data_IF_527827730968
#
_entry.id   IF_527827730968
#
_cell.length_a   1.000
_cell.length_b   1.000
_cell.length_c   1.000
_cell.angle_alpha   90.00
_cell.angle_beta   90.00
_cell.angle_gamma   90.00
#
_symmetry.space_group_name_H-M   'P 1'
#
loop_
_entity.id
_entity.type
_entity.pdbx_description
1 polymer ?
#
# COMPACT_ATOMS: atom_id res chain seq x y z
N UNK A 1 -45.70 3.01 -58.16
CA UNK A 1 -45.05 1.88 -57.29
C UNK A 1 -43.19 2.85 -58.00
N UNK A 2 -42.95 2.97 -56.37
CA UNK A 2 -42.30 4.12 -56.30
C UNK A 2 -41.53 3.17 -54.96
N UNK A 3 -40.25 2.93 -55.72
CA UNK A 3 -39.68 2.01 -54.47
C UNK A 3 -38.39 3.54 -53.88
N UNK A 4 -38.94 3.06 -52.20
CA UNK A 4 -38.05 4.14 -51.64
C UNK A 4 -36.83 3.55 -50.71
N UNK A 5 -35.76 3.50 -51.15
CA UNK A 5 -34.51 2.61 -50.58
C UNK A 5 -34.17 3.24 -49.41
N UNK A 6 -34.91 2.58 -48.03
CA UNK A 6 -34.34 2.96 -47.07
C UNK A 6 -32.83 2.62 -46.77
N UNK A 7 -31.72 3.97 -46.39
CA UNK A 7 -31.04 3.50 -45.88
C UNK A 7 -30.80 3.08 -44.61
N UNK A 8 -30.38 1.85 -44.04
CA UNK A 8 -30.17 1.46 -42.77
C UNK A 8 -29.04 2.21 -42.18
N UNK A 9 -28.33 2.88 -41.75
CA UNK A 9 -27.22 3.64 -41.16
C UNK A 9 -27.15 2.97 -39.94
N UNK A 10 -26.63 1.82 -40.19
CA UNK A 10 -26.23 0.84 -38.98
C UNK A 10 -25.07 1.27 -39.01
N UNK A 11 -24.93 2.36 -37.91
CA UNK A 11 -23.62 2.59 -37.27
C UNK A 11 -22.73 1.85 -36.15
N UNK A 12 -21.98 1.07 -36.69
CA UNK A 12 -20.95 0.29 -36.61
C UNK A 12 -20.35 1.01 -35.40
N UNK A 13 -20.39 1.52 -34.26
CA UNK A 13 -19.52 2.06 -33.24
C UNK A 13 -18.74 1.51 -33.03
N UNK A 14 -17.64 1.39 -33.91
CA UNK A 14 -16.14 1.43 -33.86
C UNK A 14 -15.81 1.85 -32.74
N UNK A 15 -15.63 1.67 -31.15
CA UNK A 15 -15.23 2.11 -29.95
C UNK A 15 -13.87 2.32 -30.15
N UNK A 16 -13.84 3.84 -30.60
CA UNK A 16 -12.15 4.54 -30.16
C UNK A 16 -11.88 4.09 -28.95
N UNK A 17 -10.73 4.12 -28.88
CA UNK A 17 -10.11 3.38 -27.78
C UNK A 17 -9.48 4.79 -26.78
N UNK A 18 -10.20 5.35 -25.68
CA UNK A 18 -9.70 6.64 -25.27
C UNK A 18 -8.42 6.54 -24.43
N UNK A 19 -8.00 7.69 -24.27
CA UNK A 19 -6.50 7.84 -23.63
C UNK A 19 -6.99 7.38 -22.04
N UNK A 20 -7.92 7.41 -21.42
CA UNK A 20 -7.90 6.84 -20.22
C UNK A 20 -8.22 5.54 -20.26
N UNK A 21 -9.17 4.64 -21.20
CA UNK A 21 -9.22 3.24 -21.16
C UNK A 21 -7.75 2.90 -21.85
N UNK A 22 -7.01 3.35 -22.39
CA UNK A 22 -5.53 2.86 -23.15
C UNK A 22 -4.50 3.00 -21.73
N UNK A 23 -4.69 4.04 -20.99
CA UNK A 23 -3.67 4.11 -19.61
C UNK A 23 -3.83 3.17 -18.56
N UNK A 24 -5.31 2.82 -18.21
CA UNK A 24 -6.22 2.33 -17.53
C UNK A 24 -5.54 0.55 -17.62
N UNK A 25 -5.35 0.39 -18.90
CA UNK A 25 -5.01 -0.66 -19.72
C UNK A 25 -3.34 -1.51 -19.85
N UNK A 26 -3.13 -0.22 -19.46
CA UNK A 26 -1.33 -0.60 -19.15
C UNK A 26 -1.05 -1.39 -18.35
N UNK A 27 0.03 -2.60 -18.57
CA UNK A 27 1.08 -2.94 -17.70
C UNK A 27 1.42 -2.71 -16.42
N UNK A 28 0.47 -2.94 -15.19
CA UNK A 28 0.92 -2.24 -13.81
C UNK A 28 -0.10 -1.42 -13.57
N UNK A 29 -0.94 -0.92 -14.71
CA UNK A 29 -1.89 0.06 -14.06
C UNK A 29 -3.36 -0.29 -13.84
N UNK A 30 -3.34 -1.82 -13.59
CA UNK A 30 -4.28 -2.87 -12.80
C UNK A 30 -5.40 -1.85 -11.68
N UNK A 31 -4.40 -1.55 -10.67
CA UNK A 31 -4.92 -0.61 -10.16
C UNK A 31 -5.70 0.86 -10.00
N UNK A 32 -5.49 1.66 -10.94
CA UNK A 32 -6.11 2.54 -11.28
C UNK A 32 -7.98 1.97 -11.94
N UNK A 33 -8.85 2.77 -11.27
CA UNK A 33 -9.77 3.25 -11.96
C UNK A 33 -10.08 4.05 -13.35
N UNK A 34 -10.96 3.78 -14.32
CA UNK A 34 -10.79 4.53 -14.84
C UNK A 34 -12.32 6.28 -14.46
N UNK A 35 -11.31 7.01 -14.65
CA UNK A 35 -12.19 8.48 -13.77
C UNK A 35 -13.12 8.92 -15.69
N UNK A 36 -14.65 9.52 -14.95
CA UNK A 36 -15.40 10.02 -15.43
C UNK A 36 -14.89 11.37 -16.49
N UNK A 37 -14.95 11.68 -17.30
CA UNK A 37 -14.35 12.88 -17.84
C UNK A 37 -15.21 13.78 -17.49
N UNK A 38 -16.43 13.43 -17.49
CA UNK A 38 -17.18 14.94 -16.56
C UNK A 38 -16.51 15.29 -15.37
N UNK A 39 -15.83 14.40 -14.53
CA UNK A 39 -15.12 14.81 -13.49
C UNK A 39 -13.85 15.67 -13.72
N UNK A 40 -13.25 15.38 -15.12
CA UNK A 40 -12.08 16.05 -15.44
C UNK A 40 -12.26 17.21 -15.98
N UNK A 41 -13.22 17.12 -16.81
CA UNK A 41 -13.71 18.75 -17.34
C UNK A 41 -14.40 20.21 -16.27
N UNK A 42 -14.81 19.41 -15.01
CA UNK A 42 -15.06 20.14 -14.45
C UNK A 42 -13.49 21.12 -13.55
N UNK A 43 -13.47 21.98 -14.11
CA UNK A 43 -12.16 23.06 -13.86
C UNK A 43 -12.35 23.42 -11.75
N UNK A 44 -13.23 23.16 -11.14
CA UNK A 44 -12.98 23.08 -9.51
C UNK A 44 -12.24 21.85 -9.28
N UNK A 45 -12.57 20.60 -9.87
CA UNK A 45 -11.99 19.03 -9.14
C UNK A 45 -10.61 19.23 -9.93
N UNK A 46 -10.15 20.35 -10.64
CA UNK A 46 -8.89 20.03 -11.21
C UNK A 46 -7.76 21.58 -10.18
N UNK A 47 -8.17 22.17 -9.48
CA UNK A 47 -8.18 23.74 -8.67
C UNK A 47 -6.61 23.40 -8.15
N UNK A 48 -5.46 23.80 -8.49
CA UNK A 48 -4.42 23.90 -7.87
C UNK A 48 -2.98 22.94 -8.36
N UNK A 49 -3.83 22.01 -9.74
CA UNK A 49 -3.17 21.13 -10.21
C UNK A 49 -2.01 21.66 -11.56
N UNK A 50 -2.80 22.79 -11.97
CA UNK A 50 -1.79 23.54 -13.00
C UNK A 50 -0.55 23.92 -12.62
N UNK A 51 -0.46 24.69 -10.93
CA UNK A 51 0.82 24.74 -10.82
C UNK A 51 1.89 23.71 -10.82
N UNK A 52 1.51 21.92 -10.33
CA UNK A 52 2.53 21.16 -10.38
C UNK A 52 2.47 20.40 -11.71
N UNK A 53 1.73 20.27 -12.31
CA UNK A 53 1.84 19.48 -14.22
C UNK A 53 2.39 20.79 -15.17
N UNK A 54 3.59 20.06 -15.04
CA UNK A 54 4.44 21.15 -16.58
C UNK A 54 3.39 21.12 -18.42
N UNK A 55 3.46 21.54 -18.94
CA UNK A 55 2.50 21.78 -20.05
C UNK A 55 0.94 21.23 -19.81
N UNK A 56 0.93 22.07 -19.36
CA UNK A 56 -1.05 21.50 -18.35
C UNK A 56 -2.27 21.55 -19.15
N UNK A 57 -1.83 22.44 -21.22
CA UNK A 57 -3.10 22.76 -21.73
C UNK A 57 -3.07 21.06 -22.67
N UNK A 58 -1.39 20.88 -22.87
CA UNK A 58 -1.74 20.17 -23.83
C UNK A 58 -1.59 18.40 -23.25
N UNK A 59 -1.24 18.64 -21.62
CA UNK A 59 -1.55 17.33 -20.99
C UNK A 59 -2.91 16.89 -21.05
N UNK A 60 -3.54 17.91 -20.53
CA UNK A 60 -5.57 17.82 -20.57
C UNK A 60 -6.17 17.77 -21.44
N UNK A 61 -5.46 18.28 -22.62
CA UNK A 61 -5.92 17.67 -24.23
C UNK A 61 -5.65 16.33 -24.21
N UNK A 62 -4.78 16.06 -24.20
CA UNK A 62 -4.30 14.74 -24.42
C UNK A 62 -5.38 13.46 -23.52
N UNK A 63 -5.07 14.15 -22.40
CA UNK A 63 -6.07 12.71 -21.53
C UNK A 63 -7.47 13.22 -21.99
N UNK A 64 -7.73 14.14 -22.39
CA UNK A 64 -9.05 14.07 -23.22
C UNK A 64 -9.51 13.41 -24.41
N UNK A 65 -8.35 13.35 -24.83
CA UNK A 65 -8.72 12.96 -26.65
C UNK A 65 -8.64 14.22 -27.49
N UNK A 66 -8.47 15.65 -27.17
CA UNK A 66 -8.57 16.89 -27.71
C UNK A 66 -7.70 17.04 -28.70
N UNK A 67 -8.42 17.45 -29.97
CA UNK A 67 -7.45 17.46 -31.34
C UNK A 67 -6.80 18.08 -31.03
N UNK A 68 -5.65 18.50 -31.30
CA UNK A 68 -4.19 19.71 -31.17
C UNK A 68 -4.95 20.53 -32.57
N UNK A 69 -4.99 21.56 -32.13
CA UNK A 69 -5.14 22.82 -33.06
C UNK A 69 -4.10 22.71 -34.23
N UNK A 70 -4.25 22.78 -35.65
CA UNK A 70 -3.23 22.23 -36.29
C UNK A 70 -2.12 24.03 -36.92
N UNK A 71 -2.42 24.93 -35.98
CA UNK A 71 -1.15 25.83 -36.51
C UNK A 71 -0.89 26.11 -35.00
N UNK A 72 -0.50 24.96 -33.82
CA UNK A 72 0.24 24.75 -32.82
C UNK A 72 1.67 24.34 -33.41
N UNK A 73 2.42 25.27 -34.07
CA UNK A 73 4.01 24.62 -34.34
C UNK A 73 4.96 24.92 -33.58
N UNK A 74 4.67 25.02 -32.33
CA UNK A 74 5.80 25.23 -30.92
C UNK A 74 4.99 23.93 -29.94
N UNK A 75 4.39 22.26 -30.48
CA UNK A 75 4.38 21.48 -29.56
C UNK A 75 5.52 20.99 -29.04
N UNK A 76 5.73 20.73 -27.38
CA UNK A 76 7.46 20.16 -27.18
C UNK A 76 7.51 18.38 -27.93
N UNK A 77 8.43 18.28 -27.45
CA UNK A 77 8.37 17.14 -27.59
C UNK A 77 7.12 15.96 -26.62
N UNK A 78 6.77 14.64 -27.66
CA UNK A 78 5.25 14.34 -27.59
C UNK A 78 5.43 13.67 -26.07
N UNK A 79 7.29 12.83 -25.83
CA UNK A 79 7.23 12.48 -24.58
C UNK A 79 7.13 13.11 -23.61
N UNK A 80 7.38 14.01 -23.82
CA UNK A 80 7.59 14.74 -22.79
C UNK A 80 6.23 15.42 -22.01
N UNK A 81 5.03 15.56 -23.46
CA UNK A 81 3.20 15.89 -23.16
C UNK A 81 2.79 14.75 -22.36
N UNK A 82 3.18 13.66 -22.77
CA UNK A 82 2.70 12.19 -22.25
C UNK A 82 3.08 11.60 -21.09
N UNK A 83 4.37 11.98 -20.25
CA UNK A 83 4.74 12.23 -18.95
C UNK A 83 4.09 13.06 -18.10
N UNK A 84 3.50 14.36 -18.72
CA UNK A 84 2.90 15.23 -18.36
C UNK A 84 1.62 14.81 -17.93
N UNK A 85 0.97 13.84 -18.99
CA UNK A 85 -0.22 13.51 -19.20
C UNK A 85 -0.78 12.55 -18.06
N UNK A 86 0.15 11.80 -17.72
CA UNK A 86 0.59 10.57 -16.85
C UNK A 86 0.54 11.29 -15.17
N UNK A 87 0.97 12.22 -15.09
CA UNK A 87 1.63 12.92 -13.59
C UNK A 87 -0.14 13.92 -13.84
N UNK A 88 -0.56 14.46 -14.26
CA UNK A 88 -2.61 14.76 -14.42
C UNK A 88 -2.83 13.94 -14.26
N UNK A 89 -3.31 12.63 -14.92
CA UNK A 89 -3.86 11.88 -14.43
C UNK A 89 -3.74 11.37 -13.01
N UNK A 90 -2.48 10.95 -13.03
CA UNK A 90 -2.61 10.62 -11.57
C UNK A 90 -3.03 11.27 -10.57
N UNK A 91 -2.67 12.26 -10.27
CA UNK A 91 -3.33 13.22 -9.51
C UNK A 91 -4.96 13.67 -9.53
N UNK A 92 -5.52 13.75 -10.80
CA UNK A 92 -6.71 13.57 -10.78
C UNK A 92 -7.51 12.15 -10.00
N UNK A 93 -6.75 10.97 -9.94
CA UNK A 93 -7.29 9.85 -9.88
C UNK A 93 -6.92 9.72 -8.34
N UNK A 94 -6.06 10.39 -7.55
CA UNK A 94 -6.00 10.42 -6.14
C UNK A 94 -7.07 11.22 -5.80
N UNK A 95 -7.92 12.62 -6.12
CA UNK A 95 -9.02 13.21 -5.91
C UNK A 95 -10.19 12.28 -6.40
N UNK A 96 -10.08 11.54 -7.31
CA UNK A 96 -11.31 10.95 -7.86
C UNK A 96 -12.31 10.06 -7.19
N UNK A 97 -10.87 8.80 -6.55
CA UNK A 97 -11.09 7.68 -5.35
C UNK A 97 -11.64 8.48 -4.14
N UNK A 98 -11.66 9.57 -4.01
CA UNK A 98 -12.22 10.05 -2.22
C UNK A 98 -13.72 10.36 -2.81
N UNK A 99 -14.40 10.38 -4.10
CA UNK A 99 -15.60 10.83 -4.58
C UNK A 99 -16.85 9.69 -3.99
N UNK A 100 -17.86 9.70 -4.27
CA UNK A 100 -18.76 8.67 -4.12
C UNK A 100 -19.02 7.73 -5.75
N UNK A 101 -18.22 8.66 -6.68
CA UNK A 101 -18.41 7.95 -7.68
C UNK A 101 -16.84 6.86 -8.08
N UNK A 102 -15.92 7.93 -7.55
CA UNK A 102 -14.57 6.72 -7.49
C UNK A 102 -14.36 5.78 -6.47
N UNK A 103 -15.07 5.79 -5.15
CA UNK A 103 -15.65 4.90 -4.19
C UNK A 103 -16.14 3.56 -5.03
N UNK A 104 -17.24 3.74 -5.23
CA UNK A 104 -18.17 2.52 -6.06
C UNK A 104 -17.40 1.80 -7.29
N UNK A 105 -16.46 2.23 -8.64
CA UNK A 105 -15.48 2.03 -9.20
C UNK A 105 -14.75 1.34 -8.31
N UNK A 106 -13.82 1.50 -7.29
CA UNK A 106 -12.46 0.75 -6.54
C UNK A 106 -13.20 -0.01 -5.60
N UNK A 107 -14.35 -0.36 -5.14
CA UNK A 107 -15.07 -1.36 -4.49
C UNK A 107 -15.18 -2.45 -5.40
N UNK A 108 -15.61 -2.16 -6.40
CA UNK A 108 -15.74 -3.27 -7.74
C UNK A 108 -14.44 -3.87 -7.87
N UNK A 109 -13.33 -3.56 -8.01
CA UNK A 109 -12.14 -3.76 -8.40
C UNK A 109 -11.70 -4.22 -7.15
N UNK A 110 -11.95 -3.68 -5.41
CA UNK A 110 -11.62 -4.86 -4.13
C UNK A 110 -12.16 -5.87 -4.38
N UNK A 111 -13.98 -6.16 -4.71
CA UNK A 111 -14.70 -7.47 -4.60
C UNK A 111 -14.13 -8.04 -5.58
N UNK A 112 -13.42 -7.93 -6.74
CA UNK A 112 -13.00 -8.62 -8.19
C UNK A 112 -11.44 -9.30 -7.16
N UNK A 113 -10.69 -8.72 -6.07
CA UNK A 113 -9.55 -8.91 -5.75
C UNK A 113 -8.50 -8.53 -6.65
N UNK A 114 -8.84 -7.46 -7.51
CA UNK A 114 -7.34 -7.06 -8.63
C UNK A 114 -6.53 -6.40 -8.27
N UNK A 115 -6.32 -5.95 -7.09
CA UNK A 115 -5.66 -5.30 -6.05
C UNK A 115 -4.48 -6.14 -5.17
N UNK A 116 -5.24 -7.69 -5.57
CA UNK A 116 -4.34 -8.68 -4.76
C UNK A 116 -4.46 -8.96 -3.52
N UNK A 117 -4.14 -9.87 -2.49
CA UNK A 117 -4.11 -9.95 -1.09
C UNK A 117 -3.03 -9.73 -0.40
N UNK A 118 -2.99 -9.86 1.06
CA UNK A 118 -2.07 -9.90 2.06
C UNK A 118 -0.92 -10.81 2.40
N UNK A 119 -0.10 -10.25 2.31
CA UNK A 119 1.66 -10.90 2.02
C UNK A 119 1.63 -11.77 3.36
N UNK A 120 0.32 -11.73 4.50
CA UNK A 120 1.17 -12.46 5.95
C UNK A 120 0.11 -13.61 5.43
N UNK A 121 0.78 -14.50 5.92
CA UNK A 121 0.07 -15.89 6.09
C UNK A 121 -1.27 -16.04 6.75
N UNK A 122 -1.55 -15.53 8.05
CA UNK A 122 -2.23 -15.48 9.04
C UNK A 122 -3.35 -14.55 8.91
N UNK A 123 -3.38 -13.85 7.82
CA UNK A 123 -4.12 -12.76 7.35
C UNK A 123 -4.81 -13.50 5.60
N UNK A 124 -4.59 -15.03 5.36
CA UNK A 124 -5.33 -16.20 4.94
C UNK A 124 -5.54 -14.96 3.76
N UNK A 125 -4.98 -14.67 3.00
CA UNK A 125 -4.56 -13.49 1.60
C UNK A 125 -6.04 -12.49 1.71
N UNK A 126 -6.49 -11.96 2.70
CA UNK A 126 -7.42 -11.18 2.96
C UNK A 126 -7.15 -9.68 1.91
N UNK A 127 -7.97 -9.82 0.68
CA UNK A 127 -7.91 -8.34 -0.32
C UNK A 127 -7.74 -7.44 -0.04
N UNK A 128 -6.79 -6.74 -0.41
CA UNK A 128 -5.98 -5.51 -0.11
C UNK A 128 -6.36 -4.14 -0.72
N UNK A 129 -6.09 -2.97 -0.40
CA UNK A 129 -6.52 -1.77 -1.19
C UNK A 129 -4.85 -1.03 -1.56
N UNK A 130 -4.72 -0.36 -2.96
CA UNK A 130 -3.30 0.72 -3.25
C UNK A 130 -3.85 2.13 -1.86
N UNK A 131 -2.89 2.37 -1.66
CA UNK A 131 -2.29 3.36 -0.83
C UNK A 131 -0.86 4.25 -1.54
N UNK A 132 -1.03 5.48 -0.90
CA UNK A 132 0.52 6.31 -0.85
C UNK A 132 0.81 6.54 0.50
N UNK A 133 2.21 6.56 0.75
CA UNK A 133 2.41 7.39 1.78
C UNK A 133 2.79 8.51 2.26
N UNK A 134 2.80 9.52 0.91
CA UNK A 134 2.91 10.44 0.63
C UNK A 134 1.78 11.24 -0.20
N UNK A 135 1.43 12.25 -0.30
CA UNK A 135 0.17 12.55 -1.08
C UNK A 135 1.48 13.57 -2.15
N UNK A 136 2.38 13.94 -2.22
CA UNK A 136 2.96 14.31 -3.02
C UNK A 136 4.23 13.43 -4.05
N UNK A 137 4.07 13.92 -5.43
CA UNK A 137 4.60 12.79 -6.58
C UNK A 137 6.35 12.58 -6.44
N UNK A 138 6.82 11.37 -6.63
CA UNK A 138 8.42 11.50 -6.59
C UNK A 138 8.70 10.60 -5.18
N UNK A 139 8.08 10.54 -4.41
CA UNK A 139 8.46 10.35 -2.62
C UNK A 139 8.48 8.87 -2.74
N UNK A 140 7.28 8.13 -2.66
CA UNK A 140 6.96 6.71 -2.68
C UNK A 140 6.31 5.92 -3.70
N UNK A 141 6.48 4.56 -4.43
CA UNK A 141 5.94 4.04 -5.09
C UNK A 141 4.35 3.36 -4.67
N UNK A 142 3.61 3.10 -5.09
CA UNK A 142 2.04 2.88 -4.41
C UNK A 142 2.29 1.36 -3.75
N UNK A 143 1.73 1.57 -2.72
CA UNK A 143 1.58 0.28 -1.29
C UNK A 143 0.22 -0.05 -1.33
N UNK A 144 0.57 -1.22 -0.48
CA UNK A 144 -0.87 -2.19 -0.15
C UNK A 144 -1.75 -1.60 0.93
N UNK A 145 -2.54 -1.54 1.41
CA UNK A 145 -2.92 -1.42 2.87
C UNK A 145 -3.47 -2.74 3.13
N UNK A 146 -3.57 -3.88 4.33
CA UNK A 146 -4.53 -4.29 4.47
C UNK A 146 -5.03 -3.83 5.54
N UNK A 147 -6.77 -4.29 5.59
CA UNK A 147 -7.99 -3.94 6.35
C UNK A 147 -7.73 -4.82 7.51
N UNK A 148 -7.17 -6.29 7.58
CA UNK A 148 -6.87 -7.13 8.73
C UNK A 148 -5.65 -7.38 9.51
N UNK A 149 -4.89 -6.79 8.86
CA UNK A 149 -3.87 -6.15 9.86
C UNK A 149 -3.28 -5.10 10.55
N UNK A 150 -3.95 -3.79 9.48
CA UNK A 150 -3.67 -2.46 9.65
C UNK A 150 -1.97 -2.15 9.00
N UNK A 151 -1.64 -2.98 8.26
CA UNK A 151 -0.52 -2.33 7.85
C UNK A 151 -0.44 -2.51 6.43
N UNK A 152 0.95 -2.16 5.79
CA UNK A 152 1.79 -1.40 4.10
C UNK A 152 2.45 -2.82 4.14
N UNK A 153 1.95 -2.97 2.69
CA UNK A 153 3.03 -3.58 2.31
C UNK A 153 3.73 -3.18 0.52
N UNK A 154 4.61 -3.91 0.04
CA UNK A 154 4.97 -2.75 -0.86
C UNK A 154 4.33 -4.49 -2.18
N UNK A 155 3.83 -4.20 -3.15
CA UNK A 155 3.45 -4.54 -4.20
C UNK A 155 4.23 -5.78 -4.08
N UNK A 156 3.75 -7.44 -4.76
CA UNK A 156 4.81 -8.14 -4.33
C UNK A 156 5.51 -8.20 -6.40
N UNK A 157 4.62 -7.72 -7.71
CA UNK A 157 5.13 -7.73 -8.81
C UNK A 157 6.15 -7.00 -8.84
N UNK A 158 7.00 -6.76 -9.94
CA UNK A 158 7.95 -5.30 -9.98
C UNK A 158 7.18 -4.62 -11.10
N UNK A 159 5.96 -4.71 -11.54
CA UNK A 159 5.50 -4.60 -12.64
C UNK A 159 4.78 -2.82 -11.77
N UNK A 160 4.64 -2.78 -11.06
CA UNK A 160 4.10 -1.90 -9.97
C UNK A 160 4.84 -0.49 -9.49
N UNK A 161 6.49 -1.35 -9.72
CA UNK A 161 7.86 -0.17 -8.91
C UNK A 161 7.75 1.42 -9.98
N UNK A 162 6.81 1.52 -10.59
CA UNK A 162 6.87 2.73 -11.73
C UNK A 162 5.87 3.37 -11.23
N UNK A 163 4.70 2.54 -10.30
CA UNK A 163 3.28 3.49 -10.15
C UNK A 163 3.59 4.26 -8.85
N UNK A 164 3.50 5.66 -8.76
CA UNK A 164 3.30 6.11 -7.80
C UNK A 164 2.46 6.20 -6.78
N UNK A 165 2.70 6.22 -5.51
CA UNK A 165 2.01 6.01 -4.65
C UNK A 165 0.84 7.78 -4.57
N UNK A 166 1.18 8.52 -4.91
CA UNK A 166 1.06 9.80 -4.32
C UNK A 166 -0.33 9.94 -5.52
N UNK A 167 -0.34 9.24 -6.30
CA UNK A 167 -2.03 8.85 -7.15
C UNK A 167 -2.90 8.12 -6.86
N UNK A 168 -2.62 7.30 -5.56
CA UNK A 168 -4.10 6.72 -4.45
C UNK A 168 -4.12 7.56 -3.40
N UNK A 169 -2.94 8.64 -3.05
CA UNK A 169 -2.89 9.35 -1.75
C UNK A 169 -2.96 8.78 -0.35
N UNK A 170 -2.72 9.55 0.88
CA UNK A 170 -2.96 8.61 1.80
C UNK A 170 -3.83 8.05 2.49
N UNK A 171 -4.95 9.39 2.15
CA UNK A 171 -6.70 9.19 2.76
C UNK A 171 -7.66 8.35 2.14
N UNK A 172 -7.26 7.49 0.80
CA UNK A 172 -8.18 6.87 0.37
C UNK A 172 -8.57 5.48 1.07
N UNK A 173 -7.63 4.86 1.50
CA UNK A 173 -7.55 3.53 2.10
C UNK A 173 -8.41 3.55 3.67
N UNK A 174 -8.32 4.65 4.56
CA UNK A 174 -8.84 4.69 5.25
C UNK A 174 -10.46 5.46 5.35
N UNK A 175 -10.68 6.60 4.30
CA UNK A 175 -12.01 6.91 3.69
C UNK A 175 -12.59 5.67 3.29
N UNK A 176 -12.05 4.93 2.33
CA UNK A 176 -13.00 3.40 1.89
C UNK A 176 -13.39 2.90 2.91
N UNK A 177 -12.86 2.40 3.97
CA UNK A 177 -12.95 1.54 5.15
C UNK A 177 -14.27 2.07 6.00
N UNK A 178 -14.15 3.56 6.47
CA UNK A 178 -14.94 3.87 6.58
C UNK A 178 -16.17 4.02 6.16
N UNK A 179 -16.55 4.46 4.42
CA UNK A 179 -17.48 3.95 3.99
C UNK A 179 -18.42 2.59 4.21
N UNK A 180 -17.22 1.67 3.92
CA UNK A 180 -17.57 0.26 3.70
C UNK A 180 -17.28 -0.56 4.83
N UNK A 181 -17.35 -0.42 6.09
CA UNK A 181 -17.33 -0.62 7.55
C UNK A 181 -17.40 -2.56 7.35
N UNK A 182 -18.20 -2.81 6.65
CA UNK A 182 -18.28 -4.22 6.09
C UNK A 182 -17.31 -5.31 5.62
N UNK A 183 -15.97 -4.30 4.94
CA UNK A 183 -15.16 -5.17 4.29
C UNK A 183 -13.97 -4.39 5.39
N UNK A 184 -13.73 -3.67 6.68
CA UNK A 184 -12.98 -3.28 6.97
C UNK A 184 -13.37 -4.57 8.58
N UNK A 185 -11.82 -5.50 8.94
CA UNK A 185 -11.86 -5.74 9.98
C UNK A 185 -11.85 -5.59 11.47
N UNK A 186 -12.93 -6.58 12.21
CA UNK A 186 -13.02 -5.71 13.43
C UNK A 186 -11.62 -5.79 14.63
N UNK A 187 -11.68 -4.64 15.21
CA UNK A 187 -10.48 -4.43 16.10
C UNK A 187 -9.87 -5.76 16.96
N UNK A 188 -10.14 -6.09 17.63
CA UNK A 188 -10.63 -6.95 18.49
C UNK A 188 -10.77 -8.82 17.89
N UNK A 189 -10.09 -9.74 18.47
CA UNK A 189 -10.14 -11.13 17.77
C UNK A 189 -10.12 -11.97 18.98
N UNK A 190 -11.56 -12.57 19.68
CA UNK A 190 -11.40 -13.50 20.40
C UNK A 190 -11.17 -14.81 20.52
N UNK A 191 -10.24 -14.98 21.53
CA UNK A 191 -9.68 -16.98 21.56
C UNK A 191 -11.18 -17.67 21.45
N UNK A 192 -10.36 -18.34 20.58
CA UNK A 192 -11.34 -19.85 20.14
C UNK A 192 -11.03 -20.31 21.38
N UNK A 193 -10.55 -20.32 22.66
CA UNK A 193 -10.48 -21.09 23.84
C UNK A 193 -11.72 -21.70 24.08
N UNK A 194 -12.96 -21.59 23.74
CA UNK A 194 -14.42 -22.17 24.17
C UNK A 194 -14.86 -23.42 22.77
N UNK A 195 -14.49 -23.95 21.93
CA UNK A 195 -14.91 -25.20 21.97
C UNK A 195 -15.13 -26.02 22.61
N UNK A 196 -16.44 -25.87 23.63
CA UNK A 196 -16.87 -26.64 24.39
C UNK A 196 -17.00 -28.20 23.49
N UNK A 197 -16.46 -29.46 24.52
CA UNK A 197 -16.32 -30.70 24.33
C UNK A 197 -18.08 -30.93 24.22
N UNK A 198 -18.79 -30.81 22.76
CA UNK A 198 -19.91 -31.68 22.13
C UNK A 198 -19.18 -32.87 21.91
N UNK A 199 -18.73 -34.10 22.87
CA UNK A 199 -18.76 -35.30 22.17
C UNK A 199 -19.40 -35.97 21.09
N UNK A 200 -18.63 -36.56 20.10
CA UNK A 200 -19.01 -37.68 19.38
C UNK A 200 -17.85 -38.12 18.60
N UNK A 201 -17.45 -39.64 18.97
CA UNK A 201 -16.61 -40.16 17.94
C UNK A 201 -17.27 -40.26 16.59
N UNK A 202 -16.72 -39.97 15.70
CA UNK A 202 -16.56 -40.88 14.67
C UNK A 202 -15.48 -40.74 13.53
N UNK A 203 -14.30 -42.24 13.04
CA UNK A 203 -13.27 -42.33 12.13
C UNK A 203 -13.66 -41.37 10.96
N UNK A 204 -12.28 -40.80 10.48
CA UNK A 204 -11.37 -41.23 9.15
C UNK A 204 -12.47 -41.06 7.97
N UNK A 205 -11.97 -39.99 7.64
CA UNK A 205 -11.64 -39.62 5.71
C UNK A 205 -11.02 -38.21 5.27
N UNK A 206 -10.38 -37.76 4.86
CA UNK A 206 -9.89 -36.83 4.45
C UNK A 206 -10.46 -36.45 3.42
N UNK A 207 -10.11 -35.09 3.53
CA UNK A 207 -10.65 -33.96 2.00
C UNK A 207 -10.10 -33.54 1.13
N UNK A 208 -9.67 -33.91 0.16
CA UNK A 208 -9.03 -33.04 -0.85
C UNK A 208 -9.66 -31.51 -0.95
N UNK A 209 -8.44 -30.15 -1.03
CA UNK A 209 -9.28 -29.14 -1.94
C UNK A 209 -10.19 -29.00 -2.93
N UNK A 210 -11.63 -28.43 -2.73
CA UNK A 210 -12.12 -27.87 -4.04
C UNK A 210 -12.31 -26.42 -3.39
N UNK A 211 -12.17 -25.41 -4.45
CA UNK A 211 -12.73 -24.17 -3.83
C UNK A 211 -14.37 -23.84 -3.36
N UNK A 212 -14.30 -24.10 -2.34
CA UNK A 212 -15.88 -24.12 -1.85
C UNK A 212 -15.90 -22.69 -0.58
N UNK A 213 -16.22 -21.76 -0.44
CA UNK A 213 -16.33 -20.67 0.37
C UNK A 213 -16.97 -20.86 1.79
N UNK A 214 -15.98 -21.13 2.33
CA UNK A 214 -16.87 -21.61 3.96
C UNK A 214 -15.96 -20.47 4.00
N UNK A 215 -16.55 -19.65 4.94
CA UNK A 215 -16.49 -18.09 5.85
C UNK A 215 -15.61 -19.12 7.25
N UNK A 216 -13.96 -18.63 6.59
CA UNK A 216 -13.13 -18.41 7.93
C UNK A 216 -13.33 -17.69 8.58
N UNK A 217 -13.63 -18.31 10.03
CA UNK A 217 -14.16 -17.59 11.22
C UNK A 217 -15.23 -17.62 12.08
N UNK A 218 -14.96 -18.31 13.03
CA UNK A 218 -15.65 -18.97 14.03
C UNK A 218 -16.95 -17.70 14.65
N UNK A 219 -17.81 -18.42 15.39
CA UNK A 219 -18.99 -17.38 15.82
C UNK A 219 -18.71 -15.78 15.75
N UNK A 220 -18.59 -14.75 15.35
CA UNK A 220 -18.51 -13.32 15.02
C UNK A 220 -19.21 -12.54 16.06
N UNK A 221 -18.20 -12.03 16.94
CA UNK A 221 -18.98 -10.86 17.56
C UNK A 221 -19.00 -9.64 17.08
N UNK A 222 -20.40 -9.26 16.38
CA UNK A 222 -20.64 -8.10 15.86
C UNK A 222 -19.59 -7.36 16.87
N UNK A 223 -19.09 -6.18 15.96
CA UNK A 223 -18.53 -4.87 16.41
C UNK A 223 -19.80 -3.71 17.19
N UNK A 224 -19.75 -3.78 18.57
CA UNK A 224 -20.74 -2.85 19.22
C UNK A 224 -20.98 -1.48 18.28
N UNK A 225 -19.15 -0.64 17.77
CA UNK A 225 -19.58 0.39 17.05
C UNK A 225 -19.94 0.28 15.68
N UNK A 226 -20.69 0.80 15.02
CA UNK A 226 -21.50 0.44 13.65
C UNK A 226 -20.43 1.17 12.70
N UNK A 227 -20.13 2.20 13.18
CA UNK A 227 -18.91 3.07 12.15
C UNK A 227 -17.83 2.47 11.78
N UNK A 228 -17.18 1.11 12.84
CA UNK A 228 -16.05 0.53 13.38
C UNK A 228 -16.11 -0.87 12.10
N UNK A 229 -14.91 -1.40 11.84
CA UNK A 229 -14.95 -3.01 10.89
C UNK A 229 -15.90 -3.68 11.67
N UNK A 230 -16.25 -4.66 10.42
CA UNK A 230 -17.56 -5.33 10.76
C UNK A 230 -17.06 -6.92 10.95
N UNK A 231 -16.37 -7.08 9.77
CA UNK A 231 -15.56 -8.20 9.33
C UNK A 231 -14.97 -8.78 10.43
N UNK A 232 -14.97 -9.94 10.51
CA UNK A 232 -14.13 -11.02 11.13
C UNK A 232 -12.73 -10.68 11.08
N UNK A 233 -12.21 -10.62 12.28
CA UNK A 233 -10.80 -10.41 12.44
C UNK A 233 -9.71 -11.60 12.23
N UNK A 234 -8.80 -11.56 11.87
CA UNK A 234 -7.77 -13.13 11.90
C UNK A 234 -6.12 -12.26 12.49
N UNK A 235 -6.72 -12.95 14.07
CA UNK A 235 -5.69 -12.60 14.68
C UNK A 235 -4.68 -13.62 15.29
N UNK A 236 -4.58 -14.92 14.48
CA UNK A 236 -3.71 -15.60 14.58
C UNK A 236 -2.06 -15.06 14.10
N UNK A 237 -1.39 -15.25 15.45
CA UNK A 237 0.03 -14.76 15.15
C UNK A 237 1.04 -15.76 15.39
N UNK A 238 2.15 -15.90 14.44
CA UNK A 238 3.24 -16.79 14.01
C UNK A 238 4.08 -16.98 15.53
N UNK A 239 4.15 -18.53 15.59
CA UNK A 239 4.95 -18.86 16.97
C UNK A 239 5.79 -19.69 16.20
N UNK A 240 7.29 -19.18 16.37
CA UNK A 240 8.41 -19.78 16.12
C UNK A 240 8.88 -20.92 16.91
N UNK A 241 8.96 -22.05 16.45
CA UNK A 241 9.05 -23.72 17.30
C UNK A 241 10.93 -24.13 16.15
N UNK A 242 11.19 -24.56 16.99
CA UNK A 242 12.23 -25.27 17.24
C UNK A 242 12.22 -26.72 17.40
N UNK A 243 12.50 -27.72 16.43
CA UNK A 243 12.30 -29.14 16.87
C UNK A 243 10.90 -29.50 17.63
N UNK A 244 9.55 -28.63 17.80
CA UNK A 244 8.43 -28.84 17.94
C UNK A 244 8.62 -27.82 19.68
N UNK A 245 9.54 -27.53 20.01
CA UNK A 245 9.49 -26.20 21.24
C UNK A 245 9.47 -24.85 20.73
N UNK A 246 8.72 -23.87 21.50
CA UNK A 246 8.61 -23.08 21.86
C UNK A 246 10.03 -22.44 21.42
N UNK A 247 10.12 -21.25 20.65
CA UNK A 247 11.43 -20.27 20.96
C UNK A 247 11.52 -19.71 22.35
N UNK A 248 11.88 -19.33 23.43
CA UNK A 248 11.51 -18.72 24.91
C UNK A 248 11.73 -16.94 23.83
N UNK A 249 11.19 -16.40 24.57
CA UNK A 249 10.80 -14.66 24.52
C UNK A 249 12.33 -14.07 24.99
N UNK A 250 13.31 -14.80 25.55
CA UNK A 250 14.16 -14.49 26.55
C UNK A 250 15.58 -14.97 25.92
N UNK A 251 15.13 -15.61 24.57
CA UNK A 251 16.39 -15.85 23.22
C UNK A 251 16.37 -14.73 22.39
N UNK A 252 17.41 -14.74 22.17
CA UNK A 252 18.44 -13.21 21.44
C UNK A 252 17.47 -13.43 19.88
N UNK A 253 17.06 -15.14 19.03
CA UNK A 253 16.11 -15.29 18.26
C UNK A 253 14.48 -14.90 18.66
N UNK A 254 14.29 -14.98 19.59
CA UNK A 254 13.30 -15.20 19.97
C UNK A 254 11.89 -14.45 19.29
N UNK A 255 10.68 -14.35 19.68
CA UNK A 255 9.86 -13.55 19.07
C UNK A 255 9.73 -12.11 19.63
N UNK A 256 9.81 -11.11 19.04
CA UNK A 256 10.14 -9.86 19.21
C UNK A 256 9.04 -8.96 18.32
N UNK A 257 8.70 -7.84 19.43
CA UNK A 257 7.52 -6.89 19.26
C UNK A 257 5.87 -7.47 18.76
N UNK A 258 5.80 -8.36 19.23
CA UNK A 258 4.30 -9.29 19.60
C UNK A 258 3.45 -8.75 19.55
N UNK A 259 3.65 -7.50 20.15
CA UNK A 259 2.32 -6.85 20.99
C UNK A 259 1.70 -6.06 19.52
N UNK A 260 2.47 -5.85 18.55
CA UNK A 260 2.24 -4.88 17.31
C UNK A 260 1.21 -5.92 16.61
N UNK A 261 1.13 -7.25 16.83
CA UNK A 261 0.28 -8.03 16.11
C UNK A 261 -0.58 -8.20 16.85
N UNK A 262 -0.63 -8.08 18.25
CA UNK A 262 -2.09 -8.68 19.08
C UNK A 262 -3.27 -7.87 18.98
N UNK A 263 -3.95 -8.19 19.11
CA UNK A 263 -5.76 -7.98 18.95
C UNK A 263 -6.53 -8.07 20.45
N UNK A 264 -6.91 -7.54 20.85
CA UNK A 264 -7.81 -7.74 22.17
C UNK A 264 -8.48 -8.74 22.18
N UNK A 265 -8.78 -9.29 22.98
CA UNK A 265 -9.77 -10.50 23.00
C UNK A 265 -11.32 -9.72 23.32
N UNK A 266 -11.39 -8.87 23.67
CA UNK A 266 -12.90 -7.92 23.54
C UNK A 266 -12.77 -6.67 23.16
N UNK A 267 -14.08 -6.58 22.78
CA UNK A 267 -14.67 -4.94 22.29
C UNK A 267 -13.79 -4.08 23.55
N UNK A 268 -14.40 -4.18 24.45
CA UNK A 268 -14.50 -3.73 26.32
C UNK A 268 -12.95 -3.27 26.88
N UNK A 269 -12.25 -4.06 25.73
CA UNK A 269 -10.79 -3.77 26.40
C UNK A 269 -10.13 -2.59 25.79
N UNK A 270 -10.82 -2.64 24.54
CA UNK A 270 -10.31 -1.28 24.20
C UNK A 270 -10.72 0.41 24.87
N UNK A 271 -11.73 0.01 25.53
CA UNK A 271 -12.08 1.48 26.39
C UNK A 271 -11.17 1.82 27.37
N UNK A 272 -10.23 0.95 27.06
CA UNK A 272 -9.60 0.79 28.48
C UNK A 272 -7.88 1.77 28.15
N UNK A 273 -7.87 1.96 26.53
CA UNK A 273 -6.66 2.40 26.19
C UNK A 273 -7.32 3.93 25.51
N UNK A 274 -6.59 5.00 25.63
CA UNK A 274 -6.71 6.52 24.91
C UNK A 274 -6.25 5.83 23.09
N UNK A 275 -7.03 7.43 22.39
CA UNK A 275 -6.86 7.34 21.30
C UNK A 275 -5.44 7.04 20.89
N UNK A 276 -4.34 7.07 21.61
CA UNK A 276 -2.93 7.22 21.10
C UNK A 276 -2.16 5.74 21.78
N UNK A 277 -3.04 4.80 22.36
CA UNK A 277 -3.25 3.65 22.46
C UNK A 277 -2.26 3.49 23.74
N UNK A 278 -2.54 4.45 25.18
CA UNK A 278 -1.90 4.39 26.49
C UNK A 278 -3.10 4.32 27.03
N UNK A 279 -2.69 2.75 28.11
CA UNK A 279 -3.70 2.82 29.21
C UNK A 279 -4.15 3.78 30.25
N UNK A 280 -5.41 4.10 30.23
CA UNK A 280 -6.13 5.07 30.79
C UNK A 280 -6.19 5.72 32.04
N UNK A 281 -5.57 4.18 32.83
CA UNK A 281 -5.68 3.65 34.16
C UNK A 281 -4.31 3.48 34.63
N UNK A 282 -3.05 3.72 34.09
CA UNK A 282 -2.01 3.50 34.56
C UNK A 282 -0.84 4.73 34.51
N UNK A 283 -1.77 5.75 34.94
CA UNK A 283 -1.39 6.92 35.74
C UNK A 283 -0.79 7.31 37.34
N UNK A 284 -1.32 6.30 38.21
CA UNK A 284 -1.55 5.98 39.52
C UNK A 284 -0.58 5.09 40.25
N UNK A 285 0.43 4.45 39.62
CA UNK A 285 1.13 3.35 40.45
C UNK A 285 2.95 3.83 40.72
N UNK A 286 3.59 4.54 40.13
CA UNK A 286 5.06 4.60 40.45
C UNK A 286 5.18 6.72 40.26
N UNK A 287 5.18 6.99 42.01
CA UNK A 287 5.83 8.56 42.20
C UNK A 287 4.38 8.76 42.67
N UNK A 288 3.71 8.87 43.99
CA UNK A 288 3.45 9.56 45.01
C UNK A 288 4.31 10.77 45.56
N UNK A 289 4.72 11.98 44.85
CA UNK A 289 4.86 12.75 44.98
C UNK A 289 3.82 14.26 45.39
N UNK A 290 3.53 14.43 46.54
CA UNK A 290 2.73 14.98 47.27
C UNK A 290 3.15 16.81 46.43
N UNK A 291 1.59 17.42 45.61
CA UNK A 291 1.83 18.76 45.23
C UNK A 291 0.09 19.15 45.22
N UNK A 292 -0.52 19.52 45.64
CA UNK A 292 -2.00 20.06 45.56
C UNK A 292 -2.03 21.70 44.71
N UNK A 293 -2.62 21.35 43.57
CA UNK A 293 -2.88 22.77 42.82
C UNK A 293 -3.53 22.50 41.50
N UNK A 294 -4.88 23.19 41.85
CA UNK A 294 -5.99 23.47 41.12
C UNK A 294 -5.78 24.36 39.65
N UNK A 295 -6.39 23.66 38.46
CA UNK A 295 -6.99 24.28 37.40
C UNK A 295 -5.98 25.66 36.71
N UNK A 296 -6.28 25.62 35.26
CA UNK A 296 -6.19 26.69 34.25
C UNK A 296 -5.28 25.85 33.11
N UNK A 297 -6.52 26.39 31.80
CA UNK A 297 -6.17 26.17 30.83
C UNK A 297 -5.54 27.51 30.67
N UNK A 298 -4.32 27.31 29.57
CA UNK A 298 -3.57 28.80 29.14
C UNK A 298 -2.20 28.09 28.40
N UNK A 299 -2.19 29.36 27.24
CA UNK A 299 -1.45 29.05 26.11
C UNK A 299 -0.24 29.41 26.15
N UNK A 300 0.81 28.68 26.00
CA UNK A 300 2.25 30.17 26.21
C UNK A 300 3.39 29.37 25.11
N UNK A 301 3.73 30.03 24.00
CA UNK A 301 4.43 30.21 23.36
C UNK A 301 5.78 30.77 24.02
N UNK A 302 6.72 30.72 24.20
CA UNK A 302 8.03 31.75 24.17
C UNK A 302 9.74 30.28 24.04
N UNK A 303 10.31 30.50 23.38
CA UNK A 303 12.30 29.69 22.99
C UNK A 303 12.47 30.01 24.05
N UNK A 304 13.71 29.35 24.53
CA UNK A 304 14.63 29.54 25.26
C UNK A 304 15.93 28.23 25.56
N UNK A 305 16.79 28.40 24.37
CA UNK A 305 18.20 27.80 24.58
C UNK A 305 17.90 26.55 25.76
N UNK A 306 17.85 25.35 25.65
CA UNK A 306 18.93 24.75 26.41
C UNK A 306 19.57 23.24 25.26
N UNK A 307 21.11 23.22 25.47
CA UNK A 307 22.19 22.79 25.12
C UNK A 307 21.87 21.12 24.93
N UNK A 308 21.36 20.43 23.90
CA UNK A 308 21.22 18.72 24.31
C UNK A 308 21.71 18.06 23.98
N UNK A 309 22.29 17.57 25.14
CA UNK A 309 23.39 16.34 25.40
C UNK A 309 23.00 15.00 24.41
N UNK A 310 23.63 14.77 23.04
CA UNK A 310 22.73 13.85 22.37
C UNK A 310 23.53 12.54 23.09
N UNK A 311 22.52 11.28 23.65
CA UNK A 311 22.84 10.48 24.00
C UNK A 311 23.43 9.39 23.34
N UNK A 312 24.52 9.05 23.32
CA UNK A 312 25.22 7.87 22.35
C UNK A 312 24.38 6.63 22.85
N UNK A 313 23.45 6.12 21.73
CA UNK A 313 22.94 4.62 22.40
C UNK A 313 23.68 3.35 21.00
N UNK A 314 24.72 3.86 20.84
CA UNK A 314 25.12 2.74 19.88
C UNK A 314 26.39 2.55 19.97
N UNK A 315 27.31 1.99 21.06
CA UNK A 315 28.90 1.59 21.16
C UNK A 315 28.32 -0.23 20.77
N UNK A 316 28.93 -0.37 19.80
CA UNK A 316 29.47 -1.63 19.69
C UNK A 316 30.76 -1.95 18.67
N UNK A 317 32.12 -1.99 19.38
CA UNK A 317 32.98 -1.81 18.60
C UNK A 317 33.32 -2.52 18.17
N UNK A 318 33.62 -2.99 16.91
CA UNK A 318 34.37 -4.45 16.58
C UNK A 318 35.26 -3.34 15.85
N UNK A 319 36.83 -3.59 16.19
CA UNK A 319 38.32 -3.46 15.18
C UNK A 319 37.95 -4.66 13.93
N UNK A 320 38.60 -4.09 13.02
CA UNK A 320 38.93 -4.91 12.29
C UNK A 320 40.51 -4.85 12.14
N UNK A 321 41.42 -5.73 12.51
CA UNK A 321 42.49 -5.75 12.71
C UNK A 321 43.28 -5.74 10.88
N UNK A 322 43.91 -5.19 11.39
CA UNK A 322 45.25 -4.93 9.97
C UNK A 322 45.61 -6.30 8.95
N UNK A 323 45.35 -6.16 7.62
CA UNK A 323 46.03 -6.91 7.07
C UNK A 323 46.51 -6.01 5.50
N UNK A 324 47.69 -6.94 5.15
CA UNK A 324 48.89 -5.63 4.53
C UNK A 324 48.66 -5.11 3.05
N UNK A 325 48.80 -3.78 2.76
CA UNK A 325 49.16 -3.27 1.42
C UNK A 325 49.70 -4.35 0.81
N UNK A 326 49.84 -4.29 -0.51
CA UNK A 326 50.56 -4.64 -1.92
C UNK A 326 49.26 -3.93 -2.88
N UNK A 327 50.32 -2.74 -3.23
CA UNK A 327 49.86 -1.94 -4.76
C UNK A 327 50.55 -2.98 -5.94
N UNK A 328 49.35 -2.99 -6.45
CA UNK A 328 50.38 -2.34 -8.31
C UNK A 328 49.30 -1.76 -8.85
N UNK A 329 49.63 -0.69 -9.58
CA UNK A 329 48.91 0.01 -10.79
C UNK A 329 48.80 -0.14 -12.10
N UNK A 330 48.15 -0.31 -12.75
CA UNK A 330 47.95 -0.73 -14.41
C UNK A 330 47.23 0.84 -14.83
N UNK A 331 48.25 1.99 -15.52
CA UNK A 331 47.55 2.90 -16.55
C UNK A 331 47.39 2.28 -17.72
N UNK A 332 46.20 2.54 -18.20
CA UNK A 332 46.28 2.61 -19.63
C UNK A 332 46.91 2.64 -20.58
N UNK A 333 47.06 1.73 -22.05
CA UNK A 333 48.30 2.18 -22.94
C UNK A 333 47.50 1.28 -24.55
N UNK A 334 47.14 1.78 -25.72
CA UNK A 334 47.16 1.07 -26.92
C UNK A 334 48.15 0.47 -27.66
N UNK A 335 47.73 -0.39 -28.50
CA UNK A 335 48.46 -0.85 -30.30
C UNK A 335 49.20 -1.73 -30.33
N UNK A 336 48.60 -2.49 -31.18
CA UNK A 336 48.76 -4.09 -31.87
C UNK A 336 50.04 -3.85 -32.72
N UNK A 337 50.88 -4.94 -33.05
CA UNK A 337 50.44 -6.37 -33.70
C UNK A 337 51.70 -7.66 -33.42
N UNK A 338 51.61 -8.56 -33.75
CA UNK A 338 51.81 -9.44 -34.92
C UNK A 338 53.31 -10.70 -34.31
N UNK A 339 52.75 -12.09 -35.00
CA UNK A 339 53.72 -12.94 -34.80
C UNK A 339 54.07 -14.45 -34.07
N UNK A 340 53.79 -15.67 -34.51
CA UNK A 340 54.62 -16.95 -35.06
C UNK A 340 55.71 -16.68 -33.78
N UNK A 341 55.55 -18.17 -33.33
CA UNK A 341 55.03 -19.27 -33.87
C UNK A 341 55.24 -20.85 -32.94
N UNK A 342 54.46 -22.04 -32.93
CA UNK A 342 55.26 -23.37 -32.10
C UNK A 342 56.58 -23.78 -32.73
N UNK A 343 56.93 -24.32 -31.32
CA UNK A 343 57.20 -26.20 -31.36
C UNK A 343 58.27 -26.12 -30.45
N UNK A 344 58.17 -26.99 -29.60
CA UNK A 344 57.65 -28.70 -29.88
C UNK A 344 57.91 -29.70 -28.60
N UNK A 345 57.67 -30.70 -28.07
CA UNK A 345 57.60 -31.21 -26.92
C UNK A 345 58.58 -32.35 -26.70
N UNK A 346 59.41 -32.36 -25.43
CA UNK A 346 59.69 -33.98 -24.84
C UNK A 346 59.19 -34.43 -23.20
N UNK A 347 58.20 -35.24 -23.59
CA UNK A 347 58.06 -36.58 -22.24
C UNK A 347 59.41 -36.13 -21.39
N UNK A 348 58.62 -36.81 -19.84
CA UNK A 348 58.26 -38.06 -19.62
C UNK A 348 57.23 -38.19 -18.14
#
# INVERSE_FOLDING_TARGET
MVIIESETASSTQTSTLTWINWYTSLTGHDYFCEVHEEFIEDDFNLTGLQSMVPFWKEALDMVLDVEPEEDSSKIPDVSIVESSAELLYGMVHQRFILTKAGLSSMVEKYDAGHFGGCPRVFCNATPVLPCGRSDMPGIDTVKLYCPNCGDIYTPPSSKYQNVDGAFFGTSFAPLFFQTYPELHSVPFCPSSSSSVAAGTNTSSTRPSPTPSATPVGGATYTNPNPHGGQRPALGRVYQPKIYGFKVSERARSGPRMKWLRERPEKAEELDQVDWKGRWKNEGGVYGAGNGNGKGGDEDDEMEGNREVKKGKLFDDEDEPEDDDEEEEEEELGKVVPEASTATFPTRR
#
